data_IF_482682230529
#
_entry.id   IF_482682230529
#
_cell.length_a   1.000
_cell.length_b   1.000
_cell.length_c   1.000
_cell.angle_alpha   90.00
_cell.angle_beta   90.00
_cell.angle_gamma   90.00
#
_symmetry.space_group_name_H-M   'P 1'
#
loop_
_entity.id
_entity.type
_entity.pdbx_description
1 polymer ?
#
# COMPACT_ATOMS: atom_id res chain seq x y z
N UNK A 1 30.36 -41.30 22.85
CA UNK A 1 29.72 -40.44 21.67
C UNK A 1 28.71 -41.18 20.98
N UNK A 2 27.45 -40.55 20.48
CA UNK A 2 27.58 -39.97 18.78
C UNK A 2 26.92 -38.45 19.13
N UNK A 3 27.16 -37.57 18.18
CA UNK A 3 26.53 -37.00 17.17
C UNK A 3 25.46 -36.24 17.40
N UNK A 4 25.20 -35.08 17.70
CA UNK A 4 24.17 -34.08 17.78
C UNK A 4 23.84 -34.26 16.56
N UNK A 5 22.45 -34.43 15.84
CA UNK A 5 21.93 -34.20 14.86
C UNK A 5 21.17 -32.74 15.04
N UNK A 6 21.79 -31.60 14.11
CA UNK A 6 21.78 -30.46 14.15
C UNK A 6 19.86 -30.56 13.67
N UNK A 7 18.95 -30.08 14.35
CA UNK A 7 17.35 -29.99 13.16
C UNK A 7 18.07 -29.03 12.64
N UNK A 8 18.73 -28.91 10.69
CA UNK A 8 18.76 -28.13 10.03
C UNK A 8 16.78 -27.88 9.50
N UNK A 9 16.44 -26.66 10.05
CA UNK A 9 14.65 -26.27 9.77
C UNK A 9 15.28 -25.80 8.34
N UNK A 10 15.46 -26.76 6.84
CA UNK A 10 15.55 -26.01 5.91
C UNK A 10 13.91 -25.71 5.31
N UNK A 11 13.60 -24.47 6.26
CA UNK A 11 12.53 -23.22 5.52
C UNK A 11 12.59 -23.03 4.07
N UNK A 12 12.79 -24.26 2.92
CA UNK A 12 12.71 -23.81 1.38
C UNK A 12 11.09 -22.90 1.24
N UNK A 13 11.93 -21.53 1.68
CA UNK A 13 10.98 -20.58 1.34
C UNK A 13 10.21 -20.68 0.09
N UNK A 14 8.86 -20.65 -0.02
CA UNK A 14 8.40 -21.06 -1.24
C UNK A 14 8.00 -19.91 -2.31
N UNK A 15 8.75 -20.17 -3.66
CA UNK A 15 8.61 -18.86 -4.23
C UNK A 15 7.39 -18.72 -5.20
N UNK A 16 6.75 -19.62 -4.70
CA UNK A 16 5.12 -19.37 -5.20
C UNK A 16 4.71 -18.00 -4.66
N UNK A 17 4.07 -17.44 -5.41
CA UNK A 17 3.57 -16.20 -4.72
C UNK A 17 2.22 -16.53 -4.27
N UNK A 18 1.76 -15.94 -3.17
CA UNK A 18 0.98 -16.52 -2.14
C UNK A 18 -0.17 -16.29 -2.76
N UNK A 19 -0.94 -17.06 -3.57
CA UNK A 19 -2.33 -16.54 -4.25
C UNK A 19 -3.51 -16.99 -3.40
N UNK A 20 -3.97 -15.96 -2.58
CA UNK A 20 -5.04 -15.97 -1.46
C UNK A 20 -6.04 -16.17 -2.32
N UNK A 21 -6.35 -16.76 -3.60
CA UNK A 21 -7.35 -17.29 -4.17
C UNK A 21 -8.42 -18.01 -3.84
N UNK A 22 -8.06 -18.43 -2.05
CA UNK A 22 -8.35 -19.29 -1.32
C UNK A 22 -9.30 -18.79 -0.18
N UNK A 23 -9.22 -17.58 0.32
CA UNK A 23 -10.28 -16.96 1.41
C UNK A 23 -11.68 -16.75 0.87
N UNK A 24 -12.37 -17.88 0.78
CA UNK A 24 -14.14 -17.47 0.60
C UNK A 24 -14.57 -16.43 1.89
N UNK A 25 -14.40 -16.10 2.76
CA UNK A 25 -14.59 -14.72 3.20
C UNK A 25 -14.09 -13.62 2.82
N UNK A 26 -13.42 -13.42 2.29
CA UNK A 26 -13.10 -11.89 1.26
C UNK A 26 -14.11 -11.82 -0.03
N UNK A 27 -14.25 -13.05 -0.82
CA UNK A 27 -15.39 -13.44 -1.65
C UNK A 27 -16.67 -13.11 -1.58
N UNK A 28 -17.12 -13.35 0.02
CA UNK A 28 -18.70 -13.17 -0.09
C UNK A 28 -19.05 -12.13 1.06
N UNK A 29 -17.75 -10.96 1.26
CA UNK A 29 -17.89 -9.55 1.65
C UNK A 29 -18.17 -8.89 0.12
N UNK A 30 -19.09 -7.86 0.31
CA UNK A 30 -19.09 -6.86 -0.76
C UNK A 30 -18.18 -6.09 -1.08
N UNK A 31 -17.52 -5.95 -2.16
CA UNK A 31 -15.89 -4.99 -2.47
C UNK A 31 -16.05 -4.15 -1.57
N UNK A 32 -17.18 -3.04 -1.62
CA UNK A 32 -17.69 -1.54 -1.34
C UNK A 32 -17.43 -1.45 0.13
N UNK A 33 -17.43 -3.06 1.07
CA UNK A 33 -17.37 -2.98 2.75
C UNK A 33 -16.31 -3.14 2.44
N UNK A 34 -15.32 -4.02 2.00
CA UNK A 34 -13.78 -4.04 2.02
C UNK A 34 -13.14 -3.08 2.05
N UNK A 35 -13.61 -2.03 1.13
CA UNK A 35 -12.79 -0.67 0.99
C UNK A 35 -13.24 0.25 1.48
N UNK A 36 -14.16 0.15 2.32
CA UNK A 36 -14.66 1.19 3.30
C UNK A 36 -13.79 0.54 4.50
N UNK A 37 -13.72 -0.84 5.09
CA UNK A 37 -13.13 -1.11 6.01
C UNK A 37 -11.45 -0.85 5.80
N UNK A 38 -10.82 -0.92 4.65
CA UNK A 38 -9.10 -0.48 4.19
C UNK A 38 -9.49 0.79 4.18
N UNK A 39 -10.03 1.81 4.06
CA UNK A 39 -10.06 3.10 4.03
C UNK A 39 -9.95 3.88 5.09
N UNK A 40 -9.80 3.22 6.16
CA UNK A 40 -9.19 3.88 7.50
C UNK A 40 -7.74 3.43 7.96
N UNK A 41 -7.06 2.73 6.70
CA UNK A 41 -5.71 2.76 6.53
C UNK A 41 -5.03 4.25 6.15
N UNK A 42 -4.79 5.13 6.81
CA UNK A 42 -4.62 6.34 6.34
C UNK A 42 -2.60 6.52 6.00
N UNK A 43 -2.19 5.75 6.89
CA UNK A 43 -1.06 5.64 6.79
C UNK A 43 -0.57 5.07 5.79
N UNK A 44 1.12 5.44 5.18
CA UNK A 44 1.75 5.00 3.89
C UNK A 44 2.47 3.69 4.33
N UNK A 45 2.38 3.40 5.53
CA UNK A 45 3.52 2.41 6.52
C UNK A 45 1.87 1.36 6.73
N UNK A 46 0.82 1.32 6.99
CA UNK A 46 0.23 0.63 7.49
C UNK A 46 -0.87 0.03 5.93
N UNK A 47 -0.82 0.81 4.59
CA UNK A 47 -1.31 0.55 3.10
C UNK A 47 0.24 -0.77 2.83
N UNK A 48 1.02 0.37 2.77
CA UNK A 48 2.15 -0.89 2.11
C UNK A 48 2.28 -2.12 3.18
N UNK A 49 2.02 -2.48 4.42
CA UNK A 49 1.87 -3.65 4.77
C UNK A 49 1.03 -4.63 4.29
N UNK A 50 -0.48 -4.04 4.22
CA UNK A 50 -1.60 -4.14 3.55
C UNK A 50 -1.00 -4.89 2.18
N UNK A 51 -0.28 -4.25 1.50
CA UNK A 51 -0.18 -4.56 0.05
C UNK A 51 1.27 -5.92 0.29
N UNK A 52 1.35 -6.03 1.25
CA UNK A 52 2.33 -7.74 1.22
C UNK A 52 1.87 -8.46 1.82
N UNK A 53 0.31 -8.32 2.41
CA UNK A 53 -0.13 -9.94 2.87
C UNK A 53 -0.89 -10.21 1.93
N UNK A 54 -1.69 -10.55 0.77
CA UNK A 54 -1.62 -10.89 -0.51
C UNK A 54 -1.84 -9.90 -1.56
N UNK A 55 -2.45 -11.02 -2.96
CA UNK A 55 -2.43 -10.34 -4.30
C UNK A 55 -3.74 -9.10 -4.64
N UNK A 56 -4.87 -9.65 -3.31
CA UNK A 56 -6.30 -9.21 -3.45
C UNK A 56 -6.27 -7.87 -3.06
N UNK A 57 -5.32 -7.75 -1.16
CA UNK A 57 -5.20 -6.64 -0.69
C UNK A 57 -4.05 -5.80 -1.11
N UNK A 58 -3.28 -6.13 -2.16
CA UNK A 58 -2.98 -5.30 -3.32
C UNK A 58 -3.64 -4.47 -4.21
N UNK A 59 -4.53 -5.41 -4.49
CA UNK A 59 -5.13 -5.04 -5.87
C UNK A 59 -6.43 -3.66 -5.14
N UNK A 60 -6.89 -4.37 -4.29
CA UNK A 60 -8.04 -3.21 -3.57
C UNK A 60 -6.83 -2.05 -3.09
N UNK A 61 -5.80 -2.15 -2.42
CA UNK A 61 -5.12 -0.92 -1.75
C UNK A 61 -4.61 -0.16 -3.39
N UNK A 62 -4.68 -0.28 -4.33
CA UNK A 62 -4.05 0.40 -5.60
C UNK A 62 -5.36 0.42 -6.21
N UNK A 63 -6.42 0.15 -5.76
CA UNK A 63 -8.03 0.60 -6.49
C UNK A 63 -8.60 2.54 -6.51
N UNK A 64 -8.94 2.97 -7.33
CA UNK A 64 -8.99 4.29 -7.20
C UNK A 64 -9.56 4.80 -6.26
N UNK A 65 -10.43 4.36 -5.51
CA UNK A 65 -11.53 4.19 -4.14
C UNK A 65 -11.04 4.52 -3.23
N UNK A 66 -9.50 3.78 -2.60
CA UNK A 66 -8.67 3.55 -1.79
C UNK A 66 -7.66 5.12 -1.86
N UNK A 67 -7.10 5.28 -3.41
CA UNK A 67 -5.95 6.13 -4.02
C UNK A 67 -6.80 7.60 -3.50
N UNK A 68 -8.11 7.91 -3.81
CA UNK A 68 -8.81 8.94 -3.51
C UNK A 68 -8.78 9.49 -2.34
N UNK A 69 -8.67 8.88 -1.09
CA UNK A 69 -8.56 8.87 0.28
C UNK A 69 -7.15 8.96 1.38
N UNK A 70 -6.08 8.96 -0.23
CA UNK A 70 -5.12 8.83 0.74
C UNK A 70 -4.33 10.14 0.83
N UNK A 71 -3.80 10.28 2.37
CA UNK A 71 -3.37 11.76 3.17
C UNK A 71 -2.16 11.53 2.28
N UNK A 72 -1.73 12.80 1.68
CA UNK A 72 -0.38 13.02 1.01
C UNK A 72 0.54 13.70 1.98
N UNK A 73 -0.01 14.44 3.07
CA UNK A 73 0.61 15.46 3.52
C UNK A 73 1.36 14.41 4.75
N UNK A 74 2.67 14.93 5.26
CA UNK A 74 3.42 14.85 6.16
C UNK A 74 3.30 15.09 7.36
N UNK A 75 3.69 14.24 8.22
CA UNK A 75 4.18 15.16 9.66
C UNK A 75 4.83 16.52 9.69
N UNK A 76 4.21 17.77 9.80
CA UNK A 76 4.52 18.59 9.63
C UNK A 76 6.25 19.40 9.89
N UNK A 77 6.22 18.57 11.19
CA UNK A 77 7.43 19.09 12.42
C UNK A 77 9.00 17.98 11.66
N UNK A 78 8.20 16.70 11.17
CA UNK A 78 9.53 15.54 11.13
C UNK A 78 9.35 15.41 9.71
N UNK A 79 8.71 15.34 9.16
CA UNK A 79 8.47 14.91 7.53
C UNK A 79 8.05 13.50 7.44
N UNK A 80 8.06 13.03 8.84
CA UNK A 80 7.78 11.31 7.99
C UNK A 80 5.88 11.36 7.82
N UNK A 81 5.88 10.49 6.60
CA UNK A 81 4.69 9.72 5.86
C UNK A 81 4.52 10.77 5.01
N UNK A 82 5.23 11.60 4.49
CA UNK A 82 5.03 12.75 3.36
C UNK A 82 4.98 12.20 1.91
N UNK A 83 4.17 12.16 1.15
CA UNK A 83 4.01 11.51 -0.15
C UNK A 83 5.31 12.43 -0.72
N UNK A 84 5.45 13.40 -1.23
CA UNK A 84 6.92 13.92 -1.85
C UNK A 84 7.97 14.25 -0.91
N UNK A 85 8.98 14.24 -1.32
CA UNK A 85 10.20 14.36 -0.48
C UNK A 85 11.08 15.78 -1.30
N UNK A 86 11.84 16.23 -0.40
CA UNK A 86 12.39 17.41 -0.88
C UNK A 86 13.57 17.36 -1.73
N UNK A 87 13.80 16.13 -2.17
CA UNK A 87 14.72 15.93 -3.25
C UNK A 87 14.04 15.76 -4.47
N UNK A 88 13.05 15.29 -4.74
CA UNK A 88 12.36 15.18 -5.87
C UNK A 88 12.04 16.88 -6.98
N UNK A 89 12.48 16.58 -8.10
CA UNK A 89 12.11 17.16 -9.03
C UNK A 89 10.83 17.68 -9.67
N UNK A 90 10.43 18.85 -9.79
CA UNK A 90 8.94 19.24 -10.02
C UNK A 90 8.29 18.37 -11.11
N UNK A 91 9.18 17.75 -12.06
CA UNK A 91 8.72 16.98 -13.18
C UNK A 91 8.11 15.22 -12.34
N UNK A 92 9.20 14.82 -11.26
CA UNK A 92 9.18 13.25 -11.00
C UNK A 92 7.94 13.88 -9.70
N UNK A 93 8.13 15.08 -9.19
CA UNK A 93 6.49 15.09 -7.93
C UNK A 93 5.40 14.82 -8.78
N UNK A 94 5.46 15.76 -9.98
CA UNK A 94 4.16 15.72 -11.29
C UNK A 94 3.52 14.41 -11.06
N UNK A 95 4.89 13.53 -11.85
CA UNK A 95 4.78 12.37 -12.45
C UNK A 95 3.93 11.24 -11.44
N UNK A 96 4.56 11.99 -10.28
CA UNK A 96 3.97 10.56 -9.06
C UNK A 96 2.76 10.67 -8.35
N UNK A 97 2.21 12.14 -8.41
CA UNK A 97 0.69 12.87 -7.82
C UNK A 97 0.04 12.26 -8.63
N UNK A 98 0.29 12.53 -10.41
CA UNK A 98 -0.78 12.39 -11.28
C UNK A 98 -1.84 10.57 -11.04
N UNK A 99 -1.16 10.00 -10.76
CA UNK A 99 -1.76 8.43 -10.51
C UNK A 99 -2.77 8.93 -9.61
N UNK A 100 -3.03 9.97 -8.60
CA UNK A 100 -3.69 10.09 -7.41
C UNK A 100 -4.62 10.95 -7.70
N UNK A 101 -4.08 12.25 -8.63
CA UNK A 101 -5.24 13.15 -9.34
C UNK A 101 -5.66 12.30 -10.01
N UNK A 102 -6.04 11.74 -10.82
CA UNK A 102 -6.38 10.48 -11.95
C UNK A 102 -7.69 9.60 -10.91
N UNK A 103 -7.33 9.57 -9.57
CA UNK A 103 -8.22 8.87 -8.81
C UNK A 103 -8.95 10.12 -8.08
N UNK A 104 -9.25 11.38 -8.51
CA UNK A 104 -9.55 12.14 -8.08
C UNK A 104 -9.58 12.43 -6.33
N UNK A 105 -8.31 12.64 -6.40
CA UNK A 105 -7.88 12.94 -4.93
C UNK A 105 -7.52 14.41 -5.10
N UNK A 106 -8.23 15.11 -4.25
CA UNK A 106 -7.61 16.85 -4.42
C UNK A 106 -6.82 16.84 -3.51
N UNK A 107 -6.06 16.35 -2.92
CA UNK A 107 -4.73 16.56 -2.54
C UNK A 107 -3.85 17.31 -3.01
N UNK A 108 -3.90 15.82 -4.29
CA UNK A 108 -2.84 15.59 -5.44
C UNK A 108 -3.14 16.47 -6.42
N UNK A 109 -4.35 16.97 -6.98
CA UNK A 109 -4.88 17.70 -7.32
C UNK A 109 -4.56 19.18 -7.00
N UNK A 110 -4.44 19.38 -5.92
CA UNK A 110 -3.60 21.22 -5.51
C UNK A 110 -2.77 20.80 -5.12
N UNK A 111 -2.24 19.97 -4.94
CA UNK A 111 -0.88 19.71 -4.71
C UNK A 111 -0.01 19.82 -6.39
N UNK A 112 -0.67 19.44 -7.16
CA UNK A 112 0.12 19.71 -8.60
C UNK A 112 -0.19 20.82 -9.40
N UNK A 113 -1.14 21.73 -8.44
CA UNK A 113 -1.26 22.87 -9.67
C UNK A 113 -0.29 24.01 -8.44
N UNK A 114 0.46 23.18 -7.43
CA UNK A 114 1.29 24.66 -6.81
C UNK A 114 2.95 24.44 -7.16
N UNK A 115 3.41 22.81 -7.95
CA UNK A 115 4.33 22.34 -8.57
C UNK A 115 4.65 23.29 -9.76
#
# INVERSE_FOLDING_TARGET
PPSKRQRQLTSVASTRPAVQAQSLLLSLIPQDVIHLVLSFLTSASDRFALQLTCREFQQINNAPEMLRKLNLDGNPETGKGAFLTAQESPDQAFNRLLKLAVSDNLDALYMMGII
#
